data_IF_363164740919
#
_entry.id   IF_363164740919
#
_cell.length_a   1.000
_cell.length_b   1.000
_cell.length_c   1.000
_cell.angle_alpha   90.00
_cell.angle_beta   90.00
_cell.angle_gamma   90.00
#
_symmetry.space_group_name_H-M   'P 1'
#
loop_
_entity.id
_entity.type
_entity.pdbx_description
1 polymer ?
#
# COMPACT_ATOMS: atom_id res chain seq x y z
N UNK A 1 -15.92 -11.56 -6.39
CA UNK A 1 -15.24 -10.30 -6.52
C UNK A 1 -14.23 -9.83 -5.25
N UNK A 2 -15.17 -9.89 -4.18
CA UNK A 2 -14.25 -9.46 -2.38
C UNK A 2 -13.35 -10.43 -2.26
N UNK A 3 -13.64 -11.50 -2.43
CA UNK A 3 -12.55 -12.32 -2.02
C UNK A 3 -11.33 -12.51 -3.33
N UNK A 4 -11.45 -11.98 -4.46
CA UNK A 4 -10.21 -11.75 -5.24
C UNK A 4 -9.80 -10.35 -4.98
N UNK A 5 -10.44 -9.16 -4.00
CA UNK A 5 -10.23 -8.44 -4.17
C UNK A 5 -9.51 -8.33 -2.88
N UNK A 6 -9.50 -9.12 -1.98
CA UNK A 6 -9.02 -9.50 -0.87
C UNK A 6 -7.26 -10.58 -0.86
N UNK A 7 -7.37 -11.22 -1.89
CA UNK A 7 -6.20 -11.76 -2.35
C UNK A 7 -5.32 -11.28 -3.24
N UNK A 8 -5.76 -9.93 -4.10
CA UNK A 8 -4.91 -8.54 -4.65
C UNK A 8 -4.15 -8.48 -3.58
N UNK A 9 -4.97 -7.79 -2.42
CA UNK A 9 -4.11 -7.02 -1.21
C UNK A 9 -3.34 -8.07 -0.63
N UNK A 10 -3.26 -9.73 -0.58
CA UNK A 10 -2.53 -10.57 -0.09
C UNK A 10 -1.59 -10.63 -0.94
N UNK A 11 -1.67 -10.65 -2.51
CA UNK A 11 -0.37 -10.88 -3.35
C UNK A 11 0.41 -9.37 -2.99
N UNK A 12 -0.29 -7.76 -3.03
CA UNK A 12 1.01 -6.57 -2.99
C UNK A 12 1.18 -7.34 -1.54
N UNK A 13 0.89 -7.56 -0.08
CA UNK A 13 1.45 -7.89 0.96
C UNK A 13 2.54 -8.42 1.16
N UNK A 14 2.31 -9.70 -0.04
CA UNK A 14 3.40 -10.73 -0.08
C UNK A 14 4.72 -10.08 -0.98
N UNK A 15 4.22 -9.36 -1.69
CA UNK A 15 5.67 -8.37 -2.04
C UNK A 15 6.51 -8.01 -1.92
N UNK A 16 5.14 -6.88 -1.16
CA UNK A 16 6.22 -6.14 -0.11
C UNK A 16 7.16 -6.53 1.02
N UNK A 17 6.72 -7.88 1.77
CA UNK A 17 7.59 -8.28 2.97
C UNK A 17 8.57 -9.32 1.99
N UNK A 18 8.42 -9.75 0.77
CA UNK A 18 9.60 -10.44 0.23
C UNK A 18 10.34 -9.24 -0.21
N UNK A 19 10.35 -8.20 -1.15
CA UNK A 19 10.67 -7.21 -1.96
C UNK A 19 11.03 -8.25 -3.38
N UNK A 20 9.57 -8.39 -3.60
CA UNK A 20 9.77 -9.15 -5.22
C UNK A 20 8.97 -8.00 -5.57
N UNK A 21 10.13 -7.37 -6.81
CA UNK A 21 9.50 -6.01 -6.96
C UNK A 21 8.60 -6.26 -8.30
N UNK A 22 9.06 -7.65 -9.06
CA UNK A 22 7.97 -8.14 -10.39
C UNK A 22 6.61 -8.49 -9.22
N UNK A 23 6.77 -9.47 -8.71
CA UNK A 23 5.02 -9.54 -8.36
C UNK A 23 4.42 -8.18 -7.52
N UNK A 24 5.19 -7.37 -7.09
CA UNK A 24 4.53 -6.07 -6.53
C UNK A 24 3.75 -5.12 -7.96
N UNK A 25 4.93 -4.68 -8.59
CA UNK A 25 3.94 -4.16 -9.72
C UNK A 25 3.06 -4.47 -10.80
N UNK A 26 2.70 -5.66 -10.78
CA UNK A 26 1.65 -6.82 -11.63
C UNK A 26 0.46 -6.67 -10.95
N UNK A 27 0.47 -6.03 -9.31
CA UNK A 27 -0.54 -5.87 -8.80
C UNK A 27 -1.34 -4.47 -9.22
N UNK A 28 -0.17 -3.77 -9.90
CA UNK A 28 -1.03 -2.00 -9.97
C UNK A 28 -1.30 -2.22 -11.81
N UNK A 29 -2.91 -1.45 -12.22
CA UNK A 29 -3.37 -1.18 -13.79
C UNK A 29 -2.15 -0.22 -14.12
N UNK A 30 -1.70 -0.46 -14.99
CA UNK A 30 -0.67 0.26 -16.07
C UNK A 30 -0.96 2.13 -15.79
N UNK A 31 -2.02 2.25 -15.79
CA UNK A 31 -2.49 3.73 -16.07
C UNK A 31 -2.67 3.96 -13.93
N UNK A 32 -2.25 3.29 -12.96
CA UNK A 32 -2.54 3.56 -11.85
C UNK A 32 -2.05 4.44 -11.31
N UNK A 33 -2.06 4.91 -9.85
CA UNK A 33 -1.83 6.31 -9.33
C UNK A 33 -1.21 6.04 -7.97
N UNK A 34 -0.15 6.42 -7.33
CA UNK A 34 -0.04 6.17 -6.13
C UNK A 34 0.14 7.42 -5.41
N UNK A 35 -0.82 7.88 -4.60
CA UNK A 35 -0.93 9.18 -3.23
C UNK A 35 -0.21 8.60 -2.59
N UNK A 36 0.98 8.55 -2.36
CA UNK A 36 1.90 8.38 -1.34
C UNK A 36 2.48 9.50 -0.48
N UNK A 37 3.01 10.59 -1.26
CA UNK A 37 3.89 11.92 -0.94
C UNK A 37 2.71 12.96 -1.23
N UNK A 38 3.15 14.16 -1.36
CA UNK A 38 3.06 15.46 -1.95
C UNK A 38 2.22 15.43 -3.02
N UNK A 39 3.40 14.73 -4.17
CA UNK A 39 2.89 14.47 -5.13
C UNK A 39 2.12 13.38 -5.88
N UNK A 40 1.27 13.13 -6.30
CA UNK A 40 0.62 11.42 -7.05
C UNK A 40 1.98 11.69 -8.23
N UNK A 41 1.90 9.76 -8.20
CA UNK A 41 3.06 9.44 -9.04
C UNK A 41 1.88 8.62 -10.08
N UNK A 42 1.92 8.71 -10.66
CA UNK A 42 1.31 8.02 -12.44
C UNK A 42 2.32 6.74 -13.07
N UNK A 43 1.61 5.90 -13.25
CA UNK A 43 1.82 4.65 -14.41
C UNK A 43 2.47 3.70 -13.58
N UNK A 44 2.89 2.56 -14.16
CA UNK A 44 3.57 1.46 -13.73
C UNK A 44 4.89 1.69 -13.23
N UNK A 45 5.62 2.28 -14.35
CA UNK A 45 7.15 2.73 -14.46
C UNK A 45 7.52 3.63 -13.28
N UNK A 46 6.83 4.81 -13.04
CA UNK A 46 7.07 5.99 -12.05
C UNK A 46 6.46 4.96 -10.62
N UNK A 47 5.50 4.24 -10.49
CA UNK A 47 5.16 3.92 -9.50
C UNK A 47 6.68 2.92 -8.64
N UNK A 48 7.05 1.75 -9.67
CA UNK A 48 7.97 0.77 -9.49
C UNK A 48 9.29 1.81 -8.95
N UNK A 49 9.52 2.76 -9.95
CA UNK A 49 10.86 3.70 -9.71
C UNK A 49 10.80 4.11 -8.33
N UNK A 50 9.73 4.94 -7.72
CA UNK A 50 9.57 5.19 -6.66
C UNK A 50 9.38 4.12 -5.49
N UNK A 51 8.79 2.87 -5.37
CA UNK A 51 8.97 1.81 -4.94
C UNK A 51 10.53 1.63 -4.83
N UNK A 52 10.86 1.34 -5.53
CA UNK A 52 12.22 0.66 -5.18
C UNK A 52 13.56 1.35 -4.54
N UNK A 53 13.75 3.14 -5.14
CA UNK A 53 13.70 4.00 -3.72
C UNK A 53 13.65 3.70 -2.91
N UNK A 54 12.23 4.08 -2.77
CA UNK A 54 11.75 3.61 -0.90
C UNK A 54 12.78 2.43 -0.47
N UNK A 55 12.31 1.27 -0.92
CA UNK A 55 12.39 0.07 -0.16
C UNK A 55 14.34 -0.10 -0.18
N UNK A 56 15.04 0.91 -1.13
CA UNK A 56 16.46 0.42 -0.47
C UNK A 56 16.84 1.80 0.00
N UNK A 57 15.97 2.31 1.15
CA UNK A 57 16.26 2.66 2.08
C UNK A 57 16.34 2.42 3.61
N UNK A 58 15.34 1.02 3.19
CA UNK A 58 15.63 0.31 4.45
C UNK A 58 16.31 -1.04 4.70
N UNK A 59 16.31 -1.33 5.52
CA UNK A 59 17.13 -3.01 6.10
C UNK A 59 16.07 -3.71 5.88
N UNK A 60 14.83 -3.15 6.51
CA UNK A 60 13.87 -4.34 6.09
C UNK A 60 12.22 -3.20 6.23
N UNK A 61 11.61 -3.39 5.86
CA UNK A 61 9.86 -3.23 5.61
C UNK A 61 8.77 -3.95 6.09
N UNK A 62 8.27 -4.16 6.83
CA UNK A 62 6.85 -5.23 6.60
C UNK A 62 5.96 -4.37 6.69
N UNK A 63 4.51 -5.01 6.15
CA UNK A 63 3.41 -4.12 6.19
C UNK A 63 2.53 -5.61 6.83
N UNK A 64 1.43 -5.33 7.39
CA UNK A 64 0.15 -6.39 7.68
C UNK A 64 -0.88 -5.76 7.68
N UNK A 65 -1.61 -6.05 6.64
CA UNK A 65 -2.72 -5.62 6.70
C UNK A 65 -3.82 -6.24 7.48
N UNK A 66 -4.85 -5.47 8.23
CA UNK A 66 -5.48 -6.19 9.09
C UNK A 66 -6.95 -6.20 8.72
N UNK A 67 -7.16 -4.98 8.00
CA UNK A 67 -9.02 -5.08 7.84
C UNK A 67 -9.39 -4.30 6.60
N UNK A 68 -10.27 -4.55 5.51
CA UNK A 68 -10.47 -3.72 4.75
C UNK A 68 -12.36 -4.14 4.18
N UNK A 69 -12.76 -3.08 3.87
CA UNK A 69 -14.20 -3.33 3.52
C UNK A 69 -14.21 -2.60 1.58
N UNK A 70 -14.64 -3.04 1.51
CA UNK A 70 -15.29 -3.18 -0.50
C UNK A 70 -16.76 -2.57 -0.81
N UNK A 71 -16.82 -1.79 -2.16
CA UNK A 71 -17.93 -1.60 -2.42
C UNK A 71 -17.80 -1.62 -4.02
N UNK A 72 -18.16 -2.87 -4.46
CA UNK A 72 -18.05 -3.35 -5.95
C UNK A 72 -19.34 -2.92 -6.44
N UNK A 73 -18.79 -2.58 -8.28
CA UNK A 73 -19.61 -1.87 -8.60
C UNK A 73 -19.37 -2.67 -10.29
N UNK A 74 -19.84 -4.00 -10.86
CA UNK A 74 -19.56 -4.62 -11.61
C UNK A 74 -17.70 -4.70 -11.39
N UNK A 75 -17.08 -4.05 -13.03
CA UNK A 75 -15.47 -3.94 -12.85
C UNK A 75 -14.53 -3.12 -12.43
N UNK A 76 -15.73 -2.10 -11.70
CA UNK A 76 -14.89 -1.00 -10.71
C UNK A 76 -15.29 -1.34 -9.17
N UNK A 77 -14.10 -0.94 -8.31
CA UNK A 77 -14.57 -0.99 -7.20
C UNK A 77 -13.91 0.20 -5.80
N UNK A 78 -14.09 0.21 -5.26
CA UNK A 78 -13.52 1.02 -4.01
C UNK A 78 -13.81 0.53 -2.46
N UNK A 79 -12.77 0.60 -1.74
CA UNK A 79 -12.39 0.68 -0.47
C UNK A 79 -11.39 1.26 0.31
N UNK A 80 -10.76 0.40 1.42
CA UNK A 80 -9.86 0.83 2.43
C UNK A 80 -9.46 -0.39 2.97
N UNK A 81 -8.11 -0.18 3.52
CA UNK A 81 -7.37 -1.12 4.22
C UNK A 81 -6.58 -0.05 5.44
N UNK A 82 -6.88 -0.99 7.03
CA UNK A 82 -5.73 -0.59 7.86
C UNK A 82 -5.07 -1.62 7.52
N UNK A 83 -3.36 -1.30 8.18
CA UNK A 83 -2.12 -1.20 7.97
C UNK A 83 -1.14 -1.05 9.16
N UNK A 84 -0.92 -2.01 9.58
CA UNK A 84 0.51 -2.10 10.43
C UNK A 84 1.76 -2.36 9.74
N UNK A 85 2.58 -1.35 10.09
CA UNK A 85 4.16 -1.46 9.25
C UNK A 85 5.36 -1.09 10.55
N UNK A 86 6.38 -2.37 10.04
CA UNK A 86 7.27 -2.18 10.70
C UNK A 86 8.55 -1.63 9.94
N UNK A 87 9.42 -0.58 10.05
CA UNK A 87 10.48 -0.47 9.05
C UNK A 87 11.66 -0.36 10.09
N UNK A 88 12.55 -0.24 9.58
CA UNK A 88 13.80 0.24 10.51
C UNK A 88 15.43 0.24 8.88
N UNK A 89 15.86 1.39 9.02
CA UNK A 89 16.97 1.42 7.67
C UNK A 89 18.28 1.39 8.40
N UNK A 90 19.03 1.55 7.43
CA UNK A 90 20.10 0.50 8.02
C UNK A 90 20.87 1.71 8.72
N UNK A 91 20.67 2.24 9.04
CA UNK A 91 20.92 2.96 10.03
C UNK A 91 20.87 2.94 11.44
N UNK A 92 19.88 1.62 11.85
CA UNK A 92 18.96 1.04 12.97
C UNK A 92 18.50 1.74 13.20
N UNK A 93 17.61 3.19 12.79
CA UNK A 93 16.44 3.41 13.30
C UNK A 93 15.11 2.75 12.96
N UNK A 94 14.20 2.53 13.97
CA UNK A 94 13.03 1.80 13.64
C UNK A 94 12.15 2.65 13.62
N UNK A 95 10.74 2.69 12.79
CA UNK A 95 9.63 2.88 12.90
C UNK A 95 8.45 2.16 12.98
N UNK A 96 7.28 2.43 14.12
CA UNK A 96 6.06 1.93 13.84
C UNK A 96 5.01 2.64 13.33
N UNK A 97 4.37 2.00 12.42
CA UNK A 97 3.60 3.03 11.74
C UNK A 97 1.74 2.27 11.35
N UNK A 98 1.35 3.18 12.14
CA UNK A 98 -0.49 2.40 11.61
C UNK A 98 -0.88 3.71 10.57
N UNK A 99 -1.50 3.02 9.87
CA UNK A 99 -1.64 3.89 7.90
C UNK A 99 -3.02 3.38 7.70
N UNK A 100 -3.40 3.93 6.76
CA UNK A 100 -4.62 3.76 5.85
C UNK A 100 -4.19 3.60 4.31
N UNK A 101 -4.57 2.58 3.77
CA UNK A 101 -4.97 3.22 2.31
C UNK A 101 -6.34 3.60 1.94
N UNK A 102 -6.64 3.96 1.13
CA UNK A 102 -8.04 4.48 0.09
C UNK A 102 -8.14 3.88 -1.27
N UNK A 103 -8.55 3.43 -1.58
CA UNK A 103 -8.55 2.85 -2.85
C UNK A 103 -9.64 2.67 -4.06
N UNK A 104 -9.18 3.21 -5.41
CA UNK A 104 -9.91 2.35 -6.38
C UNK A 104 -9.57 1.28 -7.02
N UNK A 105 -10.14 -0.05 -7.50
CA UNK A 105 -9.81 -1.18 -8.23
C UNK A 105 -10.59 -1.05 -9.19
N UNK A 106 -9.90 -1.68 -10.74
CA UNK A 106 -10.42 -2.07 -11.59
C UNK A 106 -10.29 -3.57 -12.28
N UNK A 107 -11.30 -4.20 -12.67
CA UNK A 107 -10.79 -5.03 -13.30
C UNK A 107 -10.51 -5.59 -14.37
N UNK A 108 -9.48 -5.48 -15.03
CA UNK A 108 -8.78 -5.65 -16.63
C UNK A 108 -8.23 -7.48 -16.64
N UNK A 109 -8.90 -7.89 -17.51
CA UNK A 109 -8.56 -9.29 -18.42
C UNK A 109 -9.20 -10.17 -17.51
N UNK A 110 -9.96 -10.26 -16.57
CA UNK A 110 -10.61 -10.88 -15.31
C UNK A 110 -9.62 -10.52 -14.28
N UNK A 111 -8.99 -9.81 -13.87
CA UNK A 111 -8.07 -9.69 -12.90
C UNK A 111 -8.42 -8.45 -12.33
N UNK A 112 -8.51 -8.26 -11.23
CA UNK A 112 -8.99 -7.00 -10.23
C UNK A 112 -6.92 -6.44 -9.92
N UNK A 113 -6.97 -4.72 -10.06
CA UNK A 113 -5.61 -4.66 -10.01
C UNK A 113 -6.63 -3.32 -9.65
N UNK A 114 -4.76 -2.46 -8.51
CA UNK A 114 -4.97 -1.08 -8.02
C UNK A 114 -5.01 -0.10 -8.40
N UNK A 115 -5.96 0.35 -9.11
CA UNK A 115 -6.44 1.87 -10.02
C UNK A 115 -5.62 2.67 -9.32
N UNK A 116 -5.97 3.07 -8.03
CA UNK A 116 -5.79 4.45 -7.38
C UNK A 116 -5.36 3.71 -5.95
N UNK A 117 -4.14 4.41 -5.21
CA UNK A 117 -4.01 4.24 -3.70
C UNK A 117 -3.74 5.20 -3.28
N UNK A 118 -4.54 6.00 -1.96
CA UNK A 118 -4.43 7.17 -0.98
C UNK A 118 -3.63 6.21 0.05
N UNK A 119 -2.75 6.68 0.61
CA UNK A 119 -1.95 6.57 1.84
C UNK A 119 -1.98 7.72 2.57
N UNK A 120 -2.27 7.30 3.91
CA UNK A 120 -2.23 8.54 4.91
C UNK A 120 -2.31 7.90 6.38
N UNK A 121 -0.94 8.43 7.17
CA UNK A 121 -0.80 8.28 8.35
C UNK A 121 -2.17 8.28 9.59
N UNK A 122 -1.88 6.97 10.40
CA UNK A 122 -2.92 7.39 11.42
C UNK A 122 -1.73 7.51 12.61
N UNK A 123 -0.39 6.40 13.13
CA UNK A 123 0.49 6.93 13.58
C UNK A 123 1.62 6.65 12.68
N UNK A 124 2.89 7.38 13.59
CA UNK A 124 4.04 7.07 12.82
C UNK A 124 5.19 7.72 13.49
N UNK A 125 5.98 6.61 14.22
CA UNK A 125 6.95 7.31 15.06
C UNK A 125 7.45 5.89 15.57
N UNK A 126 8.23 6.00 17.19
CA UNK A 126 9.02 4.59 17.62
C UNK A 126 7.41 3.77 18.14
N UNK A 127 7.78 2.74 18.34
CA UNK A 127 6.97 1.67 19.00
C UNK A 127 6.53 1.91 20.79
N UNK A 128 7.29 2.47 20.93
CA UNK A 128 6.45 3.27 22.58
C UNK A 128 5.31 4.07 22.26
N UNK A 129 4.78 4.37 21.36
CA UNK A 129 3.52 5.40 21.06
C UNK A 129 3.67 6.79 21.16
N UNK A 130 5.32 7.27 21.47
CA UNK A 130 5.47 8.72 21.91
C UNK A 130 5.60 9.40 20.11
N UNK A 131 5.27 8.94 19.20
CA UNK A 131 4.82 9.98 18.16
C UNK A 131 3.49 10.12 17.91
N UNK A 132 3.28 10.97 16.66
CA UNK A 132 2.03 11.44 16.41
C UNK A 132 0.92 10.65 16.40
N UNK A 133 -0.08 10.70 16.52
CA UNK A 133 -1.38 10.31 16.22
C UNK A 133 -2.49 11.20 15.15
N UNK A 134 -2.76 10.66 13.83
CA UNK A 134 -4.02 11.96 13.37
C UNK A 134 -5.45 10.67 13.38
N UNK A 135 -6.29 10.95 13.74
CA UNK A 135 -7.48 9.74 13.67
C UNK A 135 -7.92 9.97 12.14
N UNK A 136 -8.30 8.96 11.57
CA UNK A 136 -8.28 8.54 10.12
C UNK A 136 -9.71 9.22 10.12
N UNK A 137 -10.03 10.80 9.15
CA UNK A 137 -11.19 11.23 8.27
C UNK A 137 -11.96 10.67 7.05
N UNK A 138 -13.00 10.74 7.06
CA UNK A 138 -13.63 10.29 5.63
C UNK A 138 -14.26 8.61 5.47
#
# INVERSE_FOLDING_TARGET
DELALRNLMGRYTDAVNRRDAEAWIATWAEDGVWNLLVTPVSGRDNILALWLQMMGGFEFALMLPSSGVFEINGDSASGHWYLHEYTRDHEGNASTMVSRYLDTYVKQGGQWLFQLRHYSFIYNGPSDMSGSYTPPSG
#
